data_IF_930427559195
#
_entry.id   IF_930427559195
#
_cell.length_a   1.000
_cell.length_b   1.000
_cell.length_c   1.000
_cell.angle_alpha   90.00
_cell.angle_beta   90.00
_cell.angle_gamma   90.00
#
_symmetry.space_group_name_H-M   'P 1'
#
loop_
_entity.id
_entity.type
_entity.pdbx_description
1 polymer ?
#
# COMPACT_ATOMS: atom_id res chain seq x y z
N UNK A 1 -5.33 -3.71 -3.09
CA UNK A 1 -5.51 -3.30 -2.03
C UNK A 1 -6.73 -3.39 -1.36
N UNK A 2 -7.09 -2.47 -0.43
CA UNK A 2 -7.94 -2.15 0.21
C UNK A 2 -9.39 -2.11 -0.16
N UNK A 3 -9.72 -1.88 -1.59
CA UNK A 3 -11.11 -2.38 -2.15
C UNK A 3 -11.17 -3.46 -2.42
N UNK A 4 -10.25 -4.75 -2.29
CA UNK A 4 -10.49 -6.06 -2.10
C UNK A 4 -10.84 -6.57 -0.47
N UNK A 5 -10.55 -5.84 0.34
CA UNK A 5 -10.97 -6.07 2.01
C UNK A 5 -12.31 -5.41 2.24
N UNK A 6 -12.37 -4.64 1.31
CA UNK A 6 -14.07 -4.43 1.85
C UNK A 6 -15.02 -5.53 1.07
N UNK A 7 -14.71 -6.25 -0.03
CA UNK A 7 -15.59 -6.53 -0.90
C UNK A 7 -15.29 -7.94 -0.35
N UNK A 8 -14.12 -8.65 0.66
CA UNK A 8 -14.22 -9.78 1.62
C UNK A 8 -15.28 -9.47 2.68
N UNK A 9 -14.70 -8.64 3.39
CA UNK A 9 -15.85 -8.18 4.30
C UNK A 9 -17.59 -8.24 4.18
N UNK A 10 -17.96 -7.75 2.78
CA UNK A 10 -19.30 -7.34 2.29
C UNK A 10 -19.60 -9.12 2.11
N UNK A 11 -18.33 -10.08 1.95
CA UNK A 11 -18.82 -11.72 1.67
C UNK A 11 -19.19 -12.01 3.43
N UNK A 12 -18.18 -11.99 3.82
CA UNK A 12 -18.34 -12.55 5.12
C UNK A 12 -19.45 -12.05 6.20
N UNK A 13 -20.54 -10.75 5.81
CA UNK A 13 -21.24 -10.35 6.92
C UNK A 13 -20.77 -9.97 7.76
N UNK A 14 -19.42 -9.72 8.26
CA UNK A 14 -19.38 -8.56 9.18
C UNK A 14 -19.32 -7.14 9.12
N UNK A 15 -20.61 -6.70 9.37
CA UNK A 15 -20.41 -4.49 9.16
C UNK A 15 -19.40 -4.19 10.08
N UNK A 16 -19.25 -4.88 11.28
CA UNK A 16 -18.27 -3.64 12.10
C UNK A 16 -17.17 -3.73 11.60
N UNK A 17 -16.51 -5.17 10.83
CA UNK A 17 -15.47 -4.34 10.29
C UNK A 17 -14.93 -3.61 8.75
N UNK A 18 -16.32 -3.42 8.41
CA UNK A 18 -16.37 -2.61 7.46
C UNK A 18 -16.38 -1.35 7.70
N UNK A 19 -17.48 -0.40 8.97
CA UNK A 19 -17.39 0.57 9.15
C UNK A 19 -15.89 0.93 10.21
N UNK A 20 -15.71 0.14 11.08
CA UNK A 20 -14.60 0.60 11.79
C UNK A 20 -13.04 0.22 11.88
N UNK A 21 -12.91 -0.58 10.68
CA UNK A 21 -11.28 -0.41 10.16
C UNK A 21 -11.08 -0.54 8.84
N UNK A 22 -12.15 -0.58 8.22
CA UNK A 22 -11.90 -0.68 6.39
C UNK A 22 -12.32 1.46 6.26
N UNK A 23 -13.38 2.04 6.34
CA UNK A 23 -13.79 3.12 6.25
C UNK A 23 -12.06 3.96 7.09
N UNK A 24 -12.11 4.03 7.94
CA UNK A 24 -10.80 4.61 8.68
C UNK A 24 -9.95 4.33 7.77
N UNK A 25 -9.04 3.38 7.25
CA UNK A 25 -7.94 3.07 6.62
C UNK A 25 -8.07 3.38 5.29
N UNK A 26 -9.09 3.82 5.04
CA UNK A 26 -9.85 4.43 3.23
C UNK A 26 -9.61 6.13 3.10
N UNK A 27 -10.28 6.73 4.59
CA UNK A 27 -9.95 8.11 4.48
C UNK A 27 -8.53 8.38 5.20
N UNK A 28 -7.78 7.79 5.84
CA UNK A 28 -6.49 7.79 6.40
C UNK A 28 -5.69 7.61 5.07
N UNK A 29 -5.22 6.97 4.01
CA UNK A 29 -4.56 6.42 3.14
C UNK A 29 -4.96 7.62 1.90
N UNK A 30 -6.31 8.36 1.77
CA UNK A 30 -6.99 9.22 0.65
C UNK A 30 -6.65 10.66 1.32
N UNK A 31 -6.75 10.41 2.06
CA UNK A 31 -6.32 12.36 2.78
C UNK A 31 -4.74 12.71 2.75
N UNK A 32 -3.64 11.62 3.06
CA UNK A 32 -2.47 12.23 2.71
C UNK A 32 -1.86 11.44 0.95
N UNK A 33 -2.15 10.30 0.73
CA UNK A 33 -1.77 9.67 -0.31
C UNK A 33 -2.49 10.28 -1.54
N UNK A 34 -4.32 10.02 -1.51
CA UNK A 34 -5.04 10.31 -2.17
C UNK A 34 -4.67 11.78 -2.65
N UNK A 35 -4.58 12.55 -1.68
CA UNK A 35 -4.44 14.24 -1.79
C UNK A 35 -2.98 14.55 -2.57
N UNK A 36 -2.07 13.52 -2.33
CA UNK A 36 -0.05 13.55 -2.77
C UNK A 36 -0.81 13.67 -4.56
N UNK A 37 -1.46 12.29 -4.73
CA UNK A 37 -2.05 12.32 -6.73
C UNK A 37 -2.67 13.22 -6.89
N UNK A 38 -3.48 14.27 -6.21
CA UNK A 38 -4.25 14.75 -7.03
C UNK A 38 -3.57 15.74 -7.40
N UNK A 39 -2.56 16.44 -6.06
CA UNK A 39 -1.07 17.15 -6.23
C UNK A 39 -0.49 17.20 -7.31
N UNK A 40 -0.12 16.03 -8.02
CA UNK A 40 0.48 15.47 -8.78
C UNK A 40 -0.08 16.11 -10.24
N UNK A 41 -1.01 15.68 -10.36
CA UNK A 41 -2.09 15.57 -11.51
C UNK A 41 -2.21 16.75 -11.79
N UNK A 42 -2.95 17.64 -10.54
CA UNK A 42 -2.88 19.61 -10.94
C UNK A 42 -1.50 20.20 -11.15
N UNK A 43 -0.95 19.44 -10.83
CA UNK A 43 0.37 20.28 -11.10
C UNK A 43 0.54 19.92 -12.78
N UNK A 44 0.78 18.74 -13.15
CA UNK A 44 0.59 18.56 -14.89
C UNK A 44 -0.50 19.38 -15.51
N UNK A 45 -1.81 19.42 -15.01
CA UNK A 45 -2.97 19.95 -16.05
C UNK A 45 -2.63 21.58 -15.78
N UNK A 46 -1.53 22.51 -14.99
CA UNK A 46 -1.26 23.47 -15.19
C UNK A 46 -0.05 23.96 -16.03
N UNK A 47 -0.38 25.12 -16.73
CA UNK A 47 0.85 25.49 -17.37
C UNK A 47 1.32 26.47 -16.87
N UNK A 48 2.79 26.74 -15.97
CA UNK A 48 3.64 27.35 -15.21
C UNK A 48 4.31 28.44 -16.71
N UNK A 49 4.53 27.91 -17.83
CA UNK A 49 4.91 29.16 -18.69
C UNK A 49 3.96 29.83 -19.83
N UNK A 50 2.82 29.71 -19.39
CA UNK A 50 1.87 30.71 -19.75
C UNK A 50 2.35 32.24 -19.55
N UNK A 51 1.52 33.11 -20.12
CA UNK A 51 2.56 34.61 -20.21
C UNK A 51 1.50 35.38 -19.05
N UNK A 52 0.28 34.59 -18.92
CA UNK A 52 -0.55 35.13 -17.44
C UNK A 52 0.26 34.95 -15.97
N UNK A 53 1.03 33.64 -15.98
CA UNK A 53 2.17 33.07 -14.68
C UNK A 53 3.20 33.81 -14.63
N UNK A 54 3.90 34.09 -15.69
CA UNK A 54 5.16 35.10 -15.89
C UNK A 54 4.51 36.52 -15.35
N UNK A 55 3.59 36.77 -15.34
CA UNK A 55 3.11 37.92 -14.86
C UNK A 55 3.11 38.63 -13.36
N UNK A 56 2.55 37.11 -12.92
CA UNK A 56 2.12 36.56 -11.58
C UNK A 56 3.82 36.50 -10.85
N UNK A 57 4.21 37.69 -9.70
CA UNK A 57 5.67 37.02 -9.02
C UNK A 57 4.96 35.60 -8.03
N UNK A 58 4.51 34.70 -8.00
CA UNK A 58 3.73 34.33 -6.95
C UNK A 58 3.52 32.92 -7.84
N UNK A 59 3.25 32.99 -9.32
CA UNK A 59 3.14 31.66 -10.05
C UNK A 59 4.45 30.80 -10.55
N UNK A 60 4.88 30.37 -9.25
CA UNK A 60 6.47 29.46 -9.37
C UNK A 60 5.81 27.95 -9.22
N UNK A 61 5.97 26.80 -10.49
CA UNK A 61 5.86 25.81 -9.86
C UNK A 61 6.53 25.08 -8.44
N UNK A 62 5.49 24.69 -7.59
CA UNK A 62 5.49 24.91 -6.79
C UNK A 62 6.07 23.34 -6.13
N UNK A 63 7.18 23.14 -5.08
CA UNK A 63 7.29 22.01 -4.81
C UNK A 63 6.21 21.10 -3.24
N UNK A 64 5.87 19.91 -4.81
CA UNK A 64 4.76 19.12 -3.48
C UNK A 64 5.72 18.36 -2.24
N UNK A 65 6.79 17.96 -1.90
CA UNK A 65 7.36 17.34 -1.14
C UNK A 65 7.28 18.58 -0.10
N UNK A 66 7.50 19.71 -0.06
CA UNK A 66 8.10 20.67 0.64
C UNK A 66 6.00 21.28 1.27
N UNK A 67 5.18 20.88 0.17
CA UNK A 67 3.85 21.21 0.70
C UNK A 67 3.44 19.77 1.66
N UNK A 68 3.82 19.00 1.19
CA UNK A 68 3.67 17.71 2.23
C UNK A 68 4.22 17.52 3.46
N UNK A 69 5.67 18.18 3.55
CA UNK A 69 6.10 18.27 4.75
C UNK A 69 5.12 19.35 5.51
N UNK A 70 5.25 20.19 4.79
CA UNK A 70 4.12 21.87 5.55
C UNK A 70 3.04 21.56 6.35
N UNK A 71 1.93 20.60 5.58
CA UNK A 71 1.34 20.16 5.55
C UNK A 71 0.79 19.65 7.36
N UNK A 72 2.03 18.44 7.38
CA UNK A 72 2.28 18.15 8.83
C UNK A 72 3.01 18.88 10.19
N UNK A 73 3.89 19.86 9.50
CA UNK A 73 4.76 20.74 10.37
C UNK A 73 3.95 22.12 10.95
N UNK A 74 3.28 22.63 10.18
CA UNK A 74 3.10 23.75 11.02
C UNK A 74 1.50 23.83 9.49
N UNK A 75 0.07 23.32 10.16
CA UNK A 75 -0.96 23.23 9.74
C UNK A 75 -1.56 24.39 9.60
N UNK A 76 -2.02 24.68 8.36
CA UNK A 76 -3.11 26.02 8.04
C UNK A 76 -2.29 27.51 7.58
N UNK A 77 -0.85 27.11 8.06
CA UNK A 77 -0.01 28.49 7.46
C UNK A 77 1.26 27.99 5.88
N UNK A 78 0.23 28.59 4.93
CA UNK A 78 1.06 28.04 3.50
C UNK A 78 1.58 29.33 3.30
N UNK A 79 2.90 29.47 3.22
CA UNK A 79 3.57 30.48 2.30
C UNK A 79 2.84 31.01 1.03
N UNK A 80 2.58 31.87 0.40
CA UNK A 80 1.77 32.46 -0.61
C UNK A 80 2.41 31.81 -1.94
N UNK A 81 3.95 31.42 -1.98
CA UNK A 81 4.35 30.67 -3.47
C UNK A 81 4.14 29.20 -3.37
N UNK A 82 3.40 28.74 -2.39
CA UNK A 82 3.23 27.39 -2.49
C UNK A 82 1.78 27.12 -2.43
N UNK A 83 0.93 28.11 -3.23
CA UNK A 83 -0.25 27.63 -2.89
C UNK A 83 -1.08 27.76 -4.25
N UNK A 84 -0.96 26.67 -4.60
CA UNK A 84 -2.08 25.71 -5.95
C UNK A 84 -3.26 25.97 -6.43
N UNK A 85 -3.91 26.91 -5.29
CA UNK A 85 -5.64 26.66 -5.85
C UNK A 85 -6.27 27.32 -4.34
N UNK A 86 -7.22 28.83 -4.76
CA UNK A 86 -7.60 29.07 -3.51
C UNK A 86 -8.26 28.15 -2.49
N UNK A 87 -8.22 28.41 -1.39
CA UNK A 87 -8.04 27.61 -0.44
C UNK A 87 -7.97 26.20 -0.07
N UNK A 88 -6.34 26.14 -0.31
CA UNK A 88 -6.05 25.06 0.09
C UNK A 88 -5.42 24.82 1.53
N UNK A 89 -5.34 26.05 2.01
CA UNK A 89 -4.83 25.86 3.61
C UNK A 89 -5.86 25.18 4.65
N UNK A 90 -7.51 25.52 4.02
CA UNK A 90 -8.81 24.91 4.46
C UNK A 90 -8.75 23.36 3.95
N UNK A 91 -8.70 23.30 3.36
CA UNK A 91 -8.26 21.72 2.78
C UNK A 91 -7.57 21.06 2.76
N UNK A 92 -6.47 21.45 3.28
CA UNK A 92 -5.63 20.46 3.71
C UNK A 92 -5.65 20.41 5.41
N UNK A 93 -5.88 21.66 6.35
CA UNK A 93 -6.29 21.58 7.73
C UNK A 93 -7.29 20.26 8.07
N UNK A 94 -8.43 20.45 6.66
CA UNK A 94 -9.51 19.08 7.31
C UNK A 94 -9.18 18.08 6.99
N UNK A 95 -8.07 17.56 5.85
CA UNK A 95 -7.66 16.38 5.53
C UNK A 95 -6.84 15.95 6.46
N UNK A 96 -6.44 17.10 6.84
CA UNK A 96 -4.99 16.49 8.44
C UNK A 96 -6.01 16.18 9.52
N UNK A 97 -7.44 17.23 9.37
CA UNK A 97 -8.20 16.75 10.88
C UNK A 97 -8.62 15.32 10.69
N UNK A 98 -9.24 15.16 9.35
CA UNK A 98 -9.39 13.84 9.44
C UNK A 98 -8.98 12.67 9.05
N UNK A 99 -7.77 12.50 9.13
CA UNK A 99 -6.24 11.82 9.04
C UNK A 99 -6.17 11.33 10.11
N UNK A 100 -6.05 12.66 11.35
CA UNK A 100 -5.52 12.42 12.83
C UNK A 100 -6.72 12.00 13.77
N UNK A 101 -8.20 12.20 13.39
CA UNK A 101 -9.22 11.38 13.53
C UNK A 101 -9.33 9.74 13.68
N UNK A 102 -8.96 9.78 12.38
CA UNK A 102 -8.97 8.20 11.89
C UNK A 102 -8.43 7.19 13.12
N UNK A 103 -7.48 7.90 13.10
CA UNK A 103 -6.34 7.39 13.91
C UNK A 103 -6.77 6.40 15.11
N UNK A 104 -7.52 7.05 16.46
CA UNK A 104 -8.15 7.17 17.38
C UNK A 104 -9.18 6.07 16.96
N UNK A 105 -9.96 6.36 16.00
CA UNK A 105 -11.33 5.88 15.71
C UNK A 105 -10.97 3.91 15.42
N UNK A 106 -9.63 4.14 14.38
CA UNK A 106 -9.21 2.36 14.25
C UNK A 106 -8.93 2.13 15.59
N UNK A 107 -8.06 2.34 16.40
CA UNK A 107 -7.81 1.88 17.89
C UNK A 107 -8.56 1.96 18.32
N UNK A 108 -9.64 2.34 19.10
CA UNK A 108 -10.72 2.53 20.28
C UNK A 108 -12.01 1.75 19.67
N UNK A 109 -12.30 1.65 18.35
CA UNK A 109 -13.87 1.36 18.30
C UNK A 109 -13.97 -0.11 17.82
N UNK A 110 -13.14 -1.14 18.23
CA UNK A 110 -13.08 -2.48 17.95
C UNK A 110 -12.97 -3.31 19.05
N UNK A 111 -12.21 -2.78 20.05
CA UNK A 111 -11.75 -3.42 21.56
C UNK A 111 -13.45 -3.15 22.20
N UNK A 112 -13.78 -1.52 22.28
CA UNK A 112 -15.01 -1.09 22.97
C UNK A 112 -16.15 -1.97 22.61
N UNK A 113 -16.25 -2.58 20.76
CA UNK A 113 -17.58 -2.99 20.67
C UNK A 113 -17.49 -4.22 21.05
N UNK A 114 -16.27 -4.84 21.27
CA UNK A 114 -16.08 -6.14 21.70
C UNK A 114 -16.30 -6.41 23.23
N UNK A 115 -15.80 -6.00 23.73
CA UNK A 115 -16.25 -5.28 25.07
C UNK A 115 -17.99 -5.42 25.33
N UNK A 116 -18.78 -4.33 24.81
CA UNK A 116 -19.79 -4.54 24.92
C UNK A 116 -20.68 -6.05 24.64
N UNK A 117 -20.19 -6.46 23.67
CA UNK A 117 -20.90 -7.06 22.59
C UNK A 117 -20.79 -8.82 23.90
N UNK A 118 -19.74 -8.84 24.33
CA UNK A 118 -19.32 -9.72 25.07
C UNK A 118 -20.01 -9.18 26.51
N UNK A 119 -20.26 -8.11 26.85
CA UNK A 119 -21.44 -7.61 28.28
C UNK A 119 -22.84 -7.99 28.22
N UNK A 120 -23.05 -7.80 26.49
CA UNK A 120 -24.85 -7.86 26.50
C UNK A 120 -24.74 -9.93 26.49
N UNK A 121 -23.92 -10.14 25.71
CA UNK A 121 -23.97 -12.34 25.83
C UNK A 121 -23.79 -12.20 27.12
N UNK A 122 -23.26 -11.97 28.26
CA UNK A 122 -23.14 -13.06 29.35
C UNK A 122 -24.55 -12.23 30.23
N UNK A 123 -25.15 -10.13 29.80
CA UNK A 123 -26.34 -10.66 30.29
C UNK A 123 -27.37 -10.93 30.13
N UNK A 124 -27.61 -11.39 28.81
CA UNK A 124 -28.51 -12.47 28.17
C UNK A 124 -28.70 -13.71 28.23
N UNK A 125 -27.33 -14.37 28.68
CA UNK A 125 -27.14 -15.98 29.34
C UNK A 125 -27.92 -15.53 30.80
N UNK A 126 -27.69 -14.54 31.43
CA UNK A 126 -28.14 -14.44 32.61
C UNK A 126 -29.47 -14.14 32.50
N UNK A 127 -30.36 -13.56 32.07
CA UNK A 127 -31.97 -13.72 31.37
C UNK A 127 -32.56 -14.66 30.73
N UNK A 128 -32.18 -15.65 30.59
CA UNK A 128 -33.17 -17.09 30.55
C UNK A 128 -32.72 -18.24 31.41
N UNK A 129 -33.35 -18.04 32.76
CA UNK A 129 -33.79 -19.04 33.72
C UNK A 129 -35.03 -19.84 33.17
N UNK A 130 -34.81 -21.05 32.65
CA UNK A 130 -36.31 -22.46 32.63
C UNK A 130 -36.91 -22.32 31.41
N UNK A 131 -36.42 -23.25 30.75
CA UNK A 131 -37.21 -24.26 30.30
C UNK A 131 -36.15 -25.34 29.40
N UNK A 132 -36.69 -26.53 30.25
CA UNK A 132 -35.49 -27.54 30.28
C UNK A 132 -36.45 -27.91 28.98
N UNK A 133 -34.37 -28.69 28.63
CA UNK A 133 -34.72 -30.49 27.95
C UNK A 133 -33.38 -30.64 28.05
N UNK A 134 -33.27 -31.80 28.58
CA UNK A 134 -32.11 -33.12 28.16
C UNK A 134 -31.73 -33.01 27.16
N UNK A 135 -30.49 -32.77 26.07
CA UNK A 135 -29.80 -33.41 24.95
C UNK A 135 -28.43 -33.46 24.85
N UNK A 136 -27.81 -33.98 24.63
CA UNK A 136 -26.11 -34.43 24.53
C UNK A 136 -26.39 -33.41 23.71
N UNK A 137 -25.09 -32.32 24.26
CA UNK A 137 -23.51 -32.47 23.06
C UNK A 137 -22.38 -31.92 23.70
N UNK A 138 -22.14 -32.84 23.44
CA UNK A 138 -19.93 -33.03 23.30
C UNK A 138 -20.13 -31.96 22.28
N UNK A 139 -19.74 -30.78 22.77
CA UNK A 139 -19.07 -29.62 22.06
C UNK A 139 -18.20 -28.75 23.09
N UNK A 140 -16.91 -29.72 23.47
CA UNK A 140 -15.77 -29.14 23.55
C UNK A 140 -15.17 -27.73 22.78
N UNK A 141 -14.86 -26.40 23.00
CA UNK A 141 -14.27 -25.96 22.49
C UNK A 141 -13.95 -24.25 23.63
N UNK A 142 -12.87 -24.66 24.14
CA UNK A 142 -11.79 -23.59 24.88
C UNK A 142 -12.77 -22.32 24.81
N UNK A 143 -13.19 -21.83 26.19
CA UNK A 143 -13.57 -20.48 26.60
C UNK A 143 -11.93 -20.19 27.19
N UNK A 144 -11.46 -19.63 26.08
CA UNK A 144 -10.10 -18.44 26.51
C UNK A 144 -10.67 -17.41 27.01
N UNK A 145 -10.46 -16.77 27.85
CA UNK A 145 -11.23 -15.82 29.15
C UNK A 145 -10.38 -14.73 27.98
N UNK A 146 -11.98 -14.01 28.13
CA UNK A 146 -11.96 -12.32 27.72
C UNK A 146 -11.08 -11.47 27.28
N UNK A 147 -9.69 -11.96 27.79
CA UNK A 147 -8.82 -10.74 28.00
C UNK A 147 -8.61 -9.54 27.01
N UNK A 148 -9.60 -8.75 27.74
CA UNK A 148 -9.88 -7.17 27.20
C UNK A 148 -8.47 -6.61 26.81
N UNK A 149 -7.41 -6.96 27.70
CA UNK A 149 -5.78 -6.49 27.30
C UNK A 149 -5.32 -6.68 26.29
N UNK A 150 -5.33 -8.06 25.72
CA UNK A 150 -4.73 -9.24 24.59
C UNK A 150 -5.62 -8.85 23.44
N UNK A 151 -6.99 -8.20 23.31
CA UNK A 151 -7.68 -7.54 22.04
C UNK A 151 -7.18 -6.03 22.07
N UNK A 152 -7.22 -5.68 23.35
CA UNK A 152 -6.74 -3.84 22.65
C UNK A 152 -4.93 -4.20 22.41
N UNK A 153 -3.97 -4.42 22.37
CA UNK A 153 -2.97 -4.91 22.36
C UNK A 153 -2.74 -5.39 20.99
N UNK A 154 -3.26 -6.61 20.68
CA UNK A 154 -3.58 -6.96 19.04
C UNK A 154 -3.86 -5.92 18.14
N UNK A 155 -5.00 -5.11 18.71
CA UNK A 155 -5.56 -3.80 17.76
C UNK A 155 -4.56 -2.77 17.94
N UNK A 156 -4.20 -2.68 18.74
CA UNK A 156 -2.56 -1.47 19.03
C UNK A 156 -2.00 -1.92 17.74
N UNK A 157 -1.36 -2.56 18.13
CA UNK A 157 -0.33 -3.73 16.74
C UNK A 157 -0.60 -3.42 15.50
N UNK A 158 -1.82 -3.89 15.11
CA UNK A 158 -2.71 -3.41 13.84
C UNK A 158 -2.17 -2.10 13.45
N UNK A 159 -3.10 -1.29 14.11
CA UNK A 159 -2.99 -0.03 13.98
C UNK A 159 -1.61 0.73 14.01
N UNK A 160 -0.98 0.24 14.62
CA UNK A 160 0.20 1.03 14.48
C UNK A 160 0.89 0.54 12.76
N UNK A 161 0.87 -0.66 12.90
CA UNK A 161 1.40 -1.45 11.68
C UNK A 161 0.96 -1.01 9.83
N UNK A 162 -0.94 -0.68 10.60
CA UNK A 162 -1.14 -0.10 9.07
C UNK A 162 -0.68 1.38 8.87
N UNK A 163 -0.71 2.39 10.35
CA UNK A 163 -0.20 3.81 9.94
C UNK A 163 1.11 3.96 9.44
N UNK A 164 2.51 3.21 9.46
CA UNK A 164 3.41 2.87 9.32
C UNK A 164 3.83 2.28 8.21
N UNK A 165 3.07 1.38 7.75
CA UNK A 165 2.76 0.28 6.88
C UNK A 165 2.86 1.31 5.62
N UNK A 166 1.62 2.03 5.60
CA UNK A 166 1.16 2.93 4.95
C UNK A 166 2.31 4.15 4.10
N UNK A 167 2.91 4.39 5.06
CA UNK A 167 4.00 5.38 4.90
C UNK A 167 5.23 5.10 4.10
N UNK A 168 5.45 3.48 4.84
CA UNK A 168 6.66 2.80 4.37
C UNK A 168 6.31 2.34 2.86
N UNK A 169 5.11 1.51 2.54
CA UNK A 169 4.84 0.86 1.46
C UNK A 169 4.73 1.95 0.34
N UNK A 170 4.19 3.10 0.44
CA UNK A 170 4.14 4.05 -0.35
C UNK A 170 5.58 4.83 -0.72
N UNK A 171 6.48 4.68 -0.05
CA UNK A 171 8.00 4.80 0.23
C UNK A 171 8.29 4.15 -0.83
N UNK A 172 8.12 2.17 -0.25
CA UNK A 172 9.26 1.76 -1.64
C UNK A 172 8.66 1.40 -3.04
N UNK A 173 7.85 2.42 -3.31
CA UNK A 173 7.22 1.78 -4.64
C UNK A 173 8.14 3.17 -5.45
N UNK A 174 9.39 3.69 -4.73
CA UNK A 174 10.31 4.63 -5.49
C UNK A 174 10.90 3.71 -6.22
N UNK A 175 11.07 2.74 -5.55
CA UNK A 175 11.80 1.66 -6.14
C UNK A 175 12.02 1.11 -7.58
N UNK A 176 10.43 1.13 -8.40
CA UNK A 176 10.30 0.88 -9.47
C UNK A 176 10.99 2.47 -10.00
N UNK A 177 10.90 3.84 -9.82
CA UNK A 177 11.60 4.78 -10.73
C UNK A 177 12.93 4.47 -10.61
N UNK A 178 13.64 4.21 -9.48
CA UNK A 178 15.00 3.71 -9.37
C UNK A 178 15.52 2.84 -10.41
N UNK A 179 14.65 1.62 -10.40
CA UNK A 179 15.18 0.69 -11.51
C UNK A 179 14.91 0.96 -12.62
N UNK A 180 13.46 2.02 -13.02
CA UNK A 180 13.80 2.48 -14.43
C UNK A 180 14.80 3.51 -14.80
N UNK A 181 15.34 4.33 -14.06
CA UNK A 181 16.69 5.12 -14.37
C UNK A 181 17.74 4.54 -14.56
N UNK A 182 17.94 3.33 -13.55
CA UNK A 182 18.94 2.50 -13.70
C UNK A 182 19.14 1.46 -14.81
N UNK A 183 17.70 1.28 -15.66
CA UNK A 183 17.81 0.54 -16.81
C UNK A 183 18.00 1.60 -18.10
N UNK A 184 17.50 3.14 -17.99
CA UNK A 184 18.03 3.97 -18.66
C UNK A 184 19.47 4.34 -18.56
N UNK A 185 19.83 4.42 -17.90
CA UNK A 185 21.13 4.80 -17.90
C UNK A 185 22.32 3.95 -18.42
N UNK A 186 22.37 3.09 -17.75
CA UNK A 186 22.74 1.33 -18.34
C UNK A 186 22.85 1.23 -19.71
N UNK A 187 21.45 1.21 -20.42
CA UNK A 187 21.22 1.34 -22.10
C UNK A 187 22.03 2.61 -22.52
N UNK A 188 22.27 3.68 -21.76
CA UNK A 188 22.89 4.90 -22.84
C UNK A 188 24.10 4.50 -22.57
N UNK A 189 24.71 4.02 -21.48
CA UNK A 189 26.29 3.58 -21.08
C UNK A 189 26.25 2.63 -22.56
N UNK A 190 25.73 1.56 -22.24
CA UNK A 190 26.38 0.84 -23.61
C UNK A 190 26.08 1.04 -25.00
N UNK A 191 25.21 2.09 -25.06
CA UNK A 191 25.15 2.67 -26.55
C UNK A 191 26.41 3.31 -27.15
N UNK A 192 26.86 4.20 -25.66
CA UNK A 192 27.80 4.97 -26.39
C UNK A 192 29.32 4.51 -26.30
N UNK A 193 29.44 3.42 -25.36
CA UNK A 193 30.65 2.96 -24.76
C UNK A 193 30.75 1.73 -25.84
N UNK A 194 29.78 1.64 -26.65
CA UNK A 194 29.85 0.07 -27.84
C UNK A 194 29.87 0.26 -29.16
N UNK A 195 28.32 1.02 -29.82
CA UNK A 195 28.17 1.22 -30.96
C UNK A 195 28.78 2.89 -31.11
N UNK A 196 28.86 4.08 -30.38
CA UNK A 196 29.39 5.28 -30.82
C UNK A 196 30.96 4.93 -31.03
N UNK A 197 31.21 4.66 -29.78
CA UNK A 197 33.06 4.51 -30.02
C UNK A 197 32.94 3.25 -31.36
N UNK A 198 32.47 2.15 -31.54
CA UNK A 198 32.59 1.40 -32.51
C UNK A 198 32.45 2.28 -33.94
N UNK A 199 31.93 2.92 -33.84
CA UNK A 199 31.67 4.11 -35.70
C UNK A 199 32.80 5.38 -35.46
N UNK A 200 32.69 5.93 -34.50
CA UNK A 200 34.56 6.89 -34.83
C UNK A 200 35.73 6.16 -34.86
N UNK A 201 35.80 4.69 -34.91
CA UNK A 201 37.00 4.15 -35.13
C UNK A 201 37.06 3.95 -36.56
N UNK A 202 36.27 4.36 -37.72
CA UNK A 202 35.69 3.86 -39.11
C UNK A 202 36.45 2.57 -39.50
N UNK A 203 36.53 1.82 -38.97
CA UNK A 203 37.06 0.40 -39.04
C UNK A 203 35.69 -0.45 -39.18
N UNK A 204 35.58 -0.81 -40.39
CA UNK A 204 34.44 -2.08 -40.77
C UNK A 204 34.29 -3.31 -39.68
N UNK A 205 35.38 -3.70 -39.52
CA UNK A 205 35.84 -5.02 -38.63
C UNK A 205 35.38 -4.74 -36.83
N UNK A 206 36.19 -3.50 -36.39
CA UNK A 206 35.99 -2.97 -35.70
C UNK A 206 33.99 -3.24 -34.92
N UNK A 207 33.89 -2.63 -36.30
CA UNK A 207 32.71 -1.80 -35.94
C UNK A 207 31.36 -3.20 -35.76
N UNK A 208 31.71 -4.31 -36.41
CA UNK A 208 31.29 -5.05 -36.62
C UNK A 208 31.02 -6.39 -34.80
N UNK A 209 32.46 -6.44 -34.61
CA UNK A 209 32.65 -6.69 -33.47
C UNK A 209 32.23 -5.95 -32.41
N UNK A 210 32.44 -4.80 -31.90
CA UNK A 210 31.50 -3.62 -31.14
C UNK A 210 30.10 -3.76 -31.16
N UNK A 211 29.56 -3.88 -32.29
CA UNK A 211 27.55 -4.46 -32.71
C UNK A 211 27.73 -5.98 -31.94
N UNK A 212 28.36 -6.93 -32.48
CA UNK A 212 28.45 -8.49 -31.41
C UNK A 212 28.34 -8.19 -30.17
N UNK A 213 29.27 -7.08 -29.46
CA UNK A 213 29.73 -7.28 -27.96
C UNK A 213 28.06 -6.77 -27.39
N UNK A 214 27.56 -5.52 -28.38
CA UNK A 214 26.45 -4.77 -27.55
C UNK A 214 25.03 -5.58 -27.90
N UNK A 215 25.16 -6.54 -29.09
CA UNK A 215 23.54 -6.70 -29.05
C UNK A 215 24.28 -8.55 -27.48
N UNK A 216 24.97 -9.06 -27.11
CA UNK A 216 25.53 -9.47 -26.55
C UNK A 216 25.51 -9.16 -25.08
N UNK A 217 25.46 -8.06 -25.02
CA UNK A 217 25.41 -7.21 -22.83
C UNK A 217 23.84 -6.82 -22.92
N UNK A 218 23.62 -6.16 -23.99
CA UNK A 218 21.99 -6.25 -23.84
C UNK A 218 21.10 -7.01 -23.88
N UNK A 219 21.33 -8.64 -24.64
CA UNK A 219 20.49 -9.55 -23.87
C UNK A 219 20.92 -10.19 -22.77
N UNK A 220 22.25 -10.31 -22.36
CA UNK A 220 22.89 -11.07 -21.24
C UNK A 220 22.33 -9.96 -19.88
N UNK A 221 22.98 -8.68 -19.97
CA UNK A 221 22.69 -7.55 -18.79
C UNK A 221 21.25 -7.48 -18.68
N UNK A 222 20.87 -6.79 -19.48
CA UNK A 222 19.78 -5.72 -19.71
C UNK A 222 18.43 -6.40 -19.56
N UNK A 223 18.38 -7.39 -20.57
CA UNK A 223 17.14 -8.73 -20.82
C UNK A 223 16.77 -9.68 -20.00
N UNK A 224 17.96 -10.43 -19.63
CA UNK A 224 18.13 -11.39 -18.29
C UNK A 224 18.46 -10.65 -16.85
N UNK A 225 19.27 -10.24 -16.39
CA UNK A 225 19.48 -9.89 -15.25
C UNK A 225 19.06 -8.93 -15.15
N UNK A 226 18.71 -7.68 -15.72
CA UNK A 226 17.96 -6.69 -14.96
C UNK A 226 16.43 -6.90 -15.11
N UNK A 227 16.11 -7.82 -15.97
CA UNK A 227 14.23 -8.28 -16.22
C UNK A 227 13.91 -8.84 -14.96
N UNK A 228 15.12 -9.81 -14.68
CA UNK A 228 14.53 -10.65 -13.40
C UNK A 228 14.62 -10.07 -12.00
N UNK A 229 15.32 -8.90 -12.35
CA UNK A 229 15.99 -8.41 -10.86
C UNK A 229 14.59 -7.37 -10.66
N UNK A 230 14.04 -6.76 -11.44
CA UNK A 230 13.05 -6.06 -11.78
C UNK A 230 11.62 -6.96 -11.35
N UNK A 231 11.41 -8.13 -12.21
CA UNK A 231 9.94 -9.14 -12.00
C UNK A 231 10.40 -9.48 -10.25
N UNK A 232 11.74 -9.85 -9.77
CA UNK A 232 11.87 -10.13 -8.49
C UNK A 232 11.13 -9.19 -7.17
N UNK A 233 11.88 -8.20 -7.41
CA UNK A 233 11.61 -6.96 -6.98
C UNK A 233 9.13 -6.59 -7.31
N UNK A 234 8.82 -6.47 -8.28
CA UNK A 234 7.54 -6.54 -8.52
C UNK A 234 6.99 -7.61 -7.69
N UNK A 235 7.74 -8.63 -7.41
CA UNK A 235 7.02 -9.75 -6.75
C UNK A 235 6.81 -9.75 -5.46
N UNK A 236 7.79 -9.29 -4.70
CA UNK A 236 7.90 -8.60 -3.29
C UNK A 236 7.18 -7.52 -3.03
N UNK A 237 6.60 -6.34 -4.01
CA UNK A 237 5.79 -5.24 -3.86
C UNK A 237 4.23 -5.96 -3.80
N UNK A 238 4.29 -6.80 -5.05
CA UNK A 238 2.59 -7.94 -4.57
C UNK A 238 2.45 -8.49 -3.44
N UNK A 239 3.47 -9.04 -2.43
CA UNK A 239 3.49 -10.12 -1.52
C UNK A 239 3.25 -9.29 -0.29
N UNK A 240 4.34 -8.19 -0.39
CA UNK A 240 4.12 -7.41 0.84
C UNK A 240 3.21 -6.23 0.83
N UNK A 241 3.19 -5.18 0.11
CA UNK A 241 2.41 -4.31 -0.54
C UNK A 241 1.13 -4.55 -0.13
N UNK A 242 1.00 -5.54 -1.15
CA UNK A 242 -0.34 -5.82 -2.02
C UNK A 242 -1.47 -6.61 -1.24
N UNK A 243 -0.91 -8.02 -1.12
CA UNK A 243 -1.50 -9.02 -0.11
C UNK A 243 -1.69 -8.87 1.41
N UNK A 244 -0.94 -8.03 1.84
CA UNK A 244 -0.88 -7.49 3.32
C UNK A 244 -2.36 -7.25 4.07
N UNK A 245 -2.72 -6.30 2.57
CA UNK A 245 -3.85 -5.39 2.98
C UNK A 245 -5.30 -6.48 2.73
N UNK A 246 -5.43 -7.86 2.31
CA UNK A 246 -6.63 -8.39 2.36
C UNK A 246 -6.43 -9.86 3.21
N UNK A 247 -4.97 -10.24 2.85
CA UNK A 247 -5.02 -11.89 3.30
C UNK A 247 -5.03 -12.05 4.48
N UNK A 248 -4.15 -11.15 5.02
CA UNK A 248 -4.08 -11.48 6.33
C UNK A 248 -5.09 -11.15 7.52
N UNK A 249 -6.45 -10.94 7.00
CA UNK A 249 -7.09 -10.59 7.67
C UNK A 249 -8.15 -11.93 8.17
N UNK A 250 -7.94 -12.98 7.83
CA UNK A 250 -8.72 -14.61 8.09
C UNK A 250 -7.68 -15.33 8.33
N UNK A 251 -6.83 -15.33 8.46
CA UNK A 251 -5.63 -16.50 8.64
C UNK A 251 -4.83 -17.08 7.53
N UNK A 252 -4.27 -18.09 7.92
CA UNK A 252 -3.62 -18.93 7.04
C UNK A 252 -4.84 -20.03 6.74
N UNK A 253 -5.44 -20.20 5.40
CA UNK A 253 -6.17 -21.29 4.44
C UNK A 253 -5.43 -22.32 4.50
N UNK A 254 -5.90 -23.54 4.99
CA UNK A 254 -5.44 -25.22 4.55
C UNK A 254 -5.69 -25.34 2.94
N UNK A 255 -4.44 -25.40 2.74
CA UNK A 255 -4.24 -25.65 0.96
C UNK A 255 -5.13 -27.41 0.99
N UNK A 256 -6.08 -26.69 0.14
CA UNK A 256 -6.86 -28.00 -0.27
C UNK A 256 -6.42 -29.06 -1.24
N UNK A 257 -6.21 -30.22 -0.50
CA UNK A 257 -5.54 -31.60 -1.01
C UNK A 257 -7.04 -32.32 -1.86
N UNK A 258 -7.11 -32.51 -2.75
CA UNK A 258 -8.36 -33.54 -3.21
C UNK A 258 -7.26 -34.80 -2.92
N UNK A 259 -8.44 -35.87 -2.95
CA UNK A 259 -8.19 -37.44 -2.69
C UNK A 259 -7.92 -37.27 -4.21
N UNK A 260 -6.77 -37.44 -4.63
CA UNK A 260 -6.24 -38.08 -6.35
C UNK A 260 -5.09 -39.44 -5.82
N UNK A 261 -5.60 -39.93 -7.41
CA UNK A 261 -4.92 -41.39 -7.26
C UNK A 261 -3.03 -40.86 -8.03
N UNK A 262 -2.98 -39.87 -8.55
CA UNK A 262 -1.74 -39.81 -9.34
C UNK A 262 -1.05 -39.00 -8.20
N UNK A 263 -1.47 -38.60 -6.84
CA UNK A 263 -0.70 -38.12 -5.64
C UNK A 263 -0.21 -39.60 -4.54
N UNK A 264 -0.59 -40.45 -4.83
CA UNK A 264 -0.47 -41.57 -4.39
C UNK A 264 0.23 -42.54 -5.05
N UNK A 265 0.46 -42.37 -6.01
CA UNK A 265 1.50 -42.81 -6.61
C UNK A 265 2.92 -42.46 -6.86
N UNK A 266 3.09 -41.07 -6.59
CA UNK A 266 4.09 -40.17 -6.63
C UNK A 266 4.50 -40.47 -5.59
N UNK A 267 3.92 -40.80 -4.51
CA UNK A 267 4.42 -40.74 -3.01
C UNK A 267 5.05 -42.62 -2.78
N UNK A 268 4.78 -43.30 -3.72
CA UNK A 268 5.64 -44.84 -3.73
C UNK A 268 7.19 -45.00 -4.27
N UNK A 269 6.96 -43.85 -5.49
CA UNK A 269 8.51 -43.64 -6.34
C UNK A 269 9.41 -42.93 -4.96
#
# INVERSE_FOLDING_TARGET
GICLSYRNARFFKEPIDVWYVFVPQMVFMNSIFGYLCLLIILKWCINYDAPECRADPDCVPPDIKAILIGMFMSPGSLEPKLQMYPGQALVQAVLLAAALISVPVMFLAKPLLLKQRHENRQKNTEHSPLLGEEEDDEAGHGHGEFVFGDVMVQNMIHTIEFVLGCVSNTASYLRLWALSLAHAELSNVFLEKLIYMGAESGSAILMVVCYSMWIAMTIGVLMLMESLSAFLHALRLHWVEFQNKFYSLHGPGAKFKPFSYEELRKGEE
#
